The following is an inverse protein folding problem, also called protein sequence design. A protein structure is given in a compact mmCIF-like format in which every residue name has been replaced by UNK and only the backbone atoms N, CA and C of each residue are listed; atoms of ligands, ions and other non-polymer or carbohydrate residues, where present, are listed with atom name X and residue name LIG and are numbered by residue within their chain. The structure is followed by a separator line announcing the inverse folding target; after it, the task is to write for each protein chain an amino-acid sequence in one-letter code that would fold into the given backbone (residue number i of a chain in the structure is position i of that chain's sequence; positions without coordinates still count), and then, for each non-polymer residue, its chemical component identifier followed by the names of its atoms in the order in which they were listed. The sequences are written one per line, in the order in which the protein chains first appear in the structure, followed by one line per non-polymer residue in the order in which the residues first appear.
data_IF_995709380867
#
_entry.id   IF_995709380867
#
_cell.length_a   1.000
_cell.length_b   1.000
_cell.length_c   1.000
_cell.angle_alpha   90.00
_cell.angle_beta   90.00
_cell.angle_gamma   90.00
#
_symmetry.space_group_name_H-M   'P 1'
#
loop_
_entity.id
_entity.type
_entity.pdbx_description
1 polymer ?
#
# COMPACT_ATOMS: atom_id res chain seq x y z
N UNK A 1 5.29 -22.18 11.00
CA UNK A 1 5.36 -20.88 10.59
C UNK A 1 5.94 -20.04 11.80
N UNK A 2 7.20 -19.30 10.92
CA UNK A 2 8.28 -18.71 11.85
C UNK A 2 7.12 -17.48 12.60
N UNK A 3 7.34 -16.91 13.64
CA UNK A 3 6.82 -15.30 14.69
C UNK A 3 6.72 -14.44 13.61
N UNK A 4 7.81 -14.21 13.11
CA UNK A 4 8.30 -13.21 11.87
C UNK A 4 7.20 -13.88 11.01
N UNK A 5 7.09 -14.30 10.40
CA UNK A 5 6.34 -14.67 9.31
C UNK A 5 4.74 -14.57 9.82
N UNK A 6 4.38 -15.03 10.54
CA UNK A 6 2.99 -14.61 11.32
C UNK A 6 2.79 -13.32 11.20
N UNK A 7 3.68 -12.64 12.08
CA UNK A 7 3.37 -11.08 11.45
C UNK A 7 3.51 -10.26 10.68
N UNK A 8 4.12 -10.43 9.52
CA UNK A 8 4.24 -9.83 8.27
C UNK A 8 3.07 -10.28 7.08
N UNK A 9 2.04 -11.44 7.42
CA UNK A 9 0.62 -11.65 7.20
C UNK A 9 -0.09 -10.27 6.97
N UNK A 10 -0.29 -9.53 8.01
CA UNK A 10 -1.40 -8.82 8.39
C UNK A 10 -0.93 -7.74 7.38
N UNK A 11 0.18 -7.28 7.45
CA UNK A 11 0.84 -6.07 6.82
C UNK A 11 0.52 -6.43 5.37
N UNK A 12 0.79 -7.86 4.63
CA UNK A 12 1.22 -7.72 3.18
C UNK A 12 -0.63 -7.93 2.92
N UNK A 13 -1.16 -8.66 3.34
CA UNK A 13 -2.88 -8.26 3.26
C UNK A 13 -3.31 -6.84 2.88
N UNK A 14 -3.03 -6.29 3.98
CA UNK A 14 -3.50 -5.21 3.68
C UNK A 14 -3.10 -4.29 2.50
N UNK A 15 -2.08 -3.97 2.64
CA UNK A 15 -1.34 -3.15 1.16
C UNK A 15 -1.62 -4.17 -0.18
N UNK A 16 -1.62 -5.13 0.14
CA UNK A 16 -2.15 -5.94 -1.27
C UNK A 16 -3.86 -5.41 -1.52
N UNK A 17 -4.44 -5.48 -1.12
CA UNK A 17 -5.97 -4.91 -0.70
C UNK A 17 -5.95 -3.36 -1.43
N UNK A 18 -5.34 -2.64 -0.46
CA UNK A 18 -5.19 -1.67 -0.86
C UNK A 18 -4.88 -1.22 -2.30
N UNK A 19 -3.31 -1.77 -2.82
CA UNK A 19 -3.58 -1.37 -3.84
C UNK A 19 -4.20 -2.09 -5.33
N UNK A 20 -5.24 -3.25 -5.03
CA UNK A 20 -5.90 -3.48 -5.55
C UNK A 20 -6.87 -2.66 -6.20
N UNK A 21 -7.32 -1.85 -4.73
CA UNK A 21 -8.43 -0.97 -4.63
C UNK A 21 -8.19 0.25 -5.69
N UNK A 22 -7.08 0.55 -5.29
CA UNK A 22 -6.44 1.99 -6.11
C UNK A 22 -6.18 1.57 -8.07
N UNK A 23 -5.45 0.65 -8.02
CA UNK A 23 -5.65 -0.04 -9.27
C UNK A 23 -7.51 -0.32 -10.13
N UNK A 24 -8.02 -0.78 -9.17
CA UNK A 24 -9.52 -0.74 -9.65
C UNK A 24 -9.91 0.94 -9.29
N UNK A 25 -9.77 2.03 -8.91
CA UNK A 25 -10.29 3.04 -8.94
C UNK A 25 -9.52 3.69 -9.97
N UNK A 26 -8.36 3.75 -10.64
CA UNK A 26 -7.49 3.93 -11.64
C UNK A 26 -7.87 3.37 -12.79
N UNK A 27 -8.62 2.42 -12.80
CA UNK A 27 -9.44 1.68 -14.10
C UNK A 27 -10.54 2.05 -14.35
N UNK A 28 -11.57 2.74 -13.18
CA UNK A 28 -12.85 3.20 -13.14
C UNK A 28 -12.52 4.85 -13.64
N UNK A 29 -11.79 5.07 -13.35
CA UNK A 29 -11.44 6.69 -13.80
C UNK A 29 -11.06 6.58 -15.19
N UNK A 30 -10.78 5.86 -16.07
CA UNK A 30 -10.12 5.60 -17.50
C UNK A 30 -11.68 4.86 -17.74
N UNK A 31 -12.49 4.34 -17.27
CA UNK A 31 -13.70 4.41 -18.07
C UNK A 31 -14.62 5.50 -17.58
N UNK A 32 -14.75 6.51 -17.32
CA UNK A 32 -15.64 7.46 -17.18
C UNK A 32 -15.31 8.80 -18.27
N UNK A 33 -16.37 9.33 -19.20
CA UNK A 33 -15.93 10.20 -19.74
C UNK A 33 -15.73 12.11 -18.50
N UNK A 34 -14.27 11.98 -18.73
CA UNK A 34 -14.01 13.05 -17.92
C UNK A 34 -12.78 14.09 -18.70
N UNK A 35 -12.63 15.33 -18.53
CA UNK A 35 -11.71 16.37 -18.84
C UNK A 35 -10.54 15.34 -18.95
N UNK A 36 -9.44 15.59 -19.64
CA UNK A 36 -8.38 14.46 -19.99
C UNK A 36 -7.31 15.14 -18.69
N UNK A 37 -7.47 16.41 -18.01
CA UNK A 37 -6.78 16.38 -16.89
C UNK A 37 -6.63 16.03 -15.52
N UNK A 38 -8.16 16.28 -15.39
CA UNK A 38 -8.92 15.62 -14.24
C UNK A 38 -8.78 14.00 -14.30
N UNK A 39 -8.86 13.43 -15.15
CA UNK A 39 -8.55 12.04 -15.22
C UNK A 39 -6.94 11.55 -15.21
N UNK A 40 -6.29 12.25 -15.55
CA UNK A 40 -5.13 12.14 -15.39
C UNK A 40 -4.78 12.24 -14.33
N UNK A 41 -4.61 13.72 -13.62
CA UNK A 41 -4.38 13.96 -11.69
C UNK A 41 -5.39 13.35 -10.80
N UNK A 42 -6.40 12.54 -10.98
CA UNK A 42 -7.18 11.33 -9.99
C UNK A 42 -6.63 9.88 -10.07
N UNK A 43 -6.10 9.64 -11.42
CA UNK A 43 -5.76 8.10 -11.80
C UNK A 43 -4.52 8.21 -11.41
N UNK A 44 -3.40 9.06 -11.54
CA UNK A 44 -1.99 9.59 -11.05
C UNK A 44 -1.60 9.27 -9.72
N UNK A 45 -2.76 10.13 -9.20
CA UNK A 45 -2.46 10.42 -7.25
C UNK A 45 -2.27 8.65 -6.99
N UNK A 46 -3.39 8.00 -7.02
CA UNK A 46 -3.70 6.88 -6.68
C UNK A 46 -2.51 5.45 -6.71
N UNK A 47 -2.14 6.08 -7.80
CA UNK A 47 -0.87 5.33 -8.13
C UNK A 47 0.55 5.33 -7.44
N UNK A 48 0.33 6.28 -7.30
CA UNK A 48 1.42 7.30 -6.47
C UNK A 48 1.43 6.85 -5.14
N UNK A 49 -0.13 7.11 -4.61
CA UNK A 49 -0.32 6.28 -2.93
C UNK A 49 0.15 4.89 -2.86
N UNK A 50 -0.08 4.27 -3.82
CA UNK A 50 0.58 2.46 -3.90
C UNK A 50 1.25 2.39 -3.99
N UNK A 51 2.65 3.06 -4.71
CA UNK A 51 3.71 2.85 -4.61
C UNK A 51 4.33 3.37 -2.95
N UNK A 52 3.84 4.73 -2.28
CA UNK A 52 4.48 4.92 -1.35
C UNK A 52 3.63 3.76 -0.15
N UNK A 53 2.55 2.89 -0.39
CA UNK A 53 2.28 1.72 0.58
C UNK A 53 2.67 0.61 0.23
N UNK A 54 3.07 0.32 -0.90
CA UNK A 54 4.74 -0.51 -1.26
C UNK A 54 5.99 -0.35 -0.29
N UNK A 55 6.34 0.79 -0.16
CA UNK A 55 7.13 1.67 0.01
C UNK A 55 7.14 1.17 1.61
N UNK A 56 6.18 1.70 2.40
CA UNK A 56 6.04 1.51 4.07
C UNK A 56 6.01 0.22 4.24
N UNK A 57 5.39 -0.96 3.07
CA UNK A 57 5.56 -2.65 3.64
C UNK A 57 7.10 -2.98 3.93
N UNK A 58 7.67 -2.55 2.82
CA UNK A 58 8.94 -3.15 2.97
C UNK A 58 9.99 -2.69 3.73
N UNK A 59 9.92 -1.35 4.16
CA UNK A 59 10.31 -0.92 5.87
C UNK A 59 9.83 -1.61 6.60
N UNK A 60 8.42 -2.00 6.87
CA UNK A 60 7.95 -2.57 7.69
C UNK A 60 8.49 -4.28 8.00
N UNK A 61 8.65 -4.76 6.79
CA UNK A 61 9.26 -6.13 6.76
C UNK A 61 11.03 -5.85 7.49
N UNK A 62 11.57 -4.57 6.97
CA UNK A 62 12.44 -4.58 7.34
C UNK A 62 13.16 -4.56 8.73
N UNK A 63 12.11 -3.68 9.22
CA UNK A 63 12.05 -3.68 11.00
C UNK A 63 11.43 -4.46 11.89
N UNK A 64 10.63 -5.55 10.99
CA UNK A 64 10.67 -7.21 11.59
C UNK A 64 11.17 -8.17 11.63
N UNK A 65 12.10 -8.31 10.43
CA UNK A 65 13.08 -8.73 10.13
C UNK A 65 14.45 -8.78 11.12
N UNK A 66 14.76 -6.82 11.72
CA UNK A 66 15.82 -6.12 12.24
C UNK A 66 15.71 -6.86 13.39
N UNK A 67 14.70 -7.07 14.03
CA UNK A 67 13.69 -7.05 15.55
C UNK A 67 13.90 -6.11 16.32
N UNK A 68 14.32 -4.45 15.52
CA UNK A 68 13.98 -2.99 15.57
C UNK A 68 12.79 -3.06 15.93
N UNK A 69 11.44 -3.66 16.20
CA UNK A 69 10.14 -3.87 16.19
C UNK A 69 9.48 -2.25 16.86
N UNK A 70 9.60 -1.57 15.30
CA UNK A 70 8.69 -0.21 16.14
C UNK A 70 7.24 -0.49 16.86
N UNK A 71 7.37 -0.80 18.29
CA UNK A 71 6.38 -1.29 19.27
C UNK A 71 6.21 -0.47 19.77
N UNK A 72 4.86 0.14 19.64
CA UNK A 72 3.94 1.47 20.73
C UNK A 72 4.12 1.14 21.95
N UNK A 73 4.31 -0.12 22.20
CA UNK A 73 3.95 -0.69 23.94
C UNK A 73 5.32 0.03 24.73
N UNK A 74 6.36 0.70 24.05
CA UNK A 74 7.55 1.15 24.69
C UNK A 74 7.74 2.71 24.61
N UNK A 75 6.71 3.55 24.19
CA UNK A 75 5.85 4.29 24.63
C UNK A 75 4.91 4.67 26.13
#
# INVERSE_FOLDING_TARGET
MDIHTKKMIAPVIIVTLIVLYYIGFFILCMCIPMPPALKLLLGLVPLLLAGVSIYVLVERIKEIRSGEEDDISKY
#
